data_IF_250074853369
#
_entry.id   IF_250074853369
#
_cell.length_a   1.000
_cell.length_b   1.000
_cell.length_c   1.000
_cell.angle_alpha   90.00
_cell.angle_beta   90.00
_cell.angle_gamma   90.00
#
_symmetry.space_group_name_H-M   'P 1'
#
loop_
_entity.id
_entity.type
_entity.pdbx_description
1 polymer ?
#
# COMPACT_ATOMS: atom_id res chain seq x y z
N UNK A 1 -16.34 -34.52 -23.88
CA UNK A 1 -15.18 -33.05 -23.51
C UNK A 1 -14.58 -32.90 -21.98
N UNK A 2 -13.61 -33.35 -21.71
CA UNK A 2 -13.26 -33.20 -20.90
C UNK A 2 -12.67 -31.67 -20.52
N UNK A 3 -13.24 -31.02 -19.23
CA UNK A 3 -12.66 -29.92 -18.91
C UNK A 3 -11.41 -30.02 -18.47
N UNK A 4 -10.18 -28.79 -19.22
CA UNK A 4 -9.32 -28.89 -18.93
C UNK A 4 -8.60 -27.92 -17.25
N UNK A 5 -8.54 -28.32 -16.07
CA UNK A 5 -8.07 -27.88 -15.16
C UNK A 5 -7.28 -26.65 -15.05
N UNK A 6 -7.70 -25.41 -15.14
CA UNK A 6 -6.46 -24.46 -14.81
C UNK A 6 -5.94 -24.53 -13.29
N UNK A 7 -4.81 -25.11 -14.00
CA UNK A 7 -3.80 -24.83 -13.35
C UNK A 7 -3.22 -23.88 -13.00
N UNK A 8 -3.96 -22.49 -12.03
CA UNK A 8 -3.70 -21.07 -11.77
C UNK A 8 -1.70 -20.89 -11.90
N UNK A 9 -0.95 -20.46 -12.46
CA UNK A 9 0.40 -20.58 -12.27
C UNK A 9 0.29 -19.96 -10.85
N UNK A 10 1.50 -20.27 -9.85
CA UNK A 10 1.62 -20.21 -8.37
C UNK A 10 2.20 -18.40 -8.97
N UNK A 11 1.95 -17.55 -8.52
CA UNK A 11 2.01 -16.05 -9.02
C UNK A 11 3.63 -16.00 -8.07
N UNK A 12 4.65 -15.43 -8.77
CA UNK A 12 5.83 -15.03 -8.37
C UNK A 12 5.51 -13.47 -7.02
N UNK A 13 6.30 -13.90 -5.70
CA UNK A 13 6.03 -12.30 -4.86
C UNK A 13 7.47 -11.54 -5.52
N UNK A 14 7.69 -10.69 -5.63
CA UNK A 14 8.97 -10.20 -6.24
C UNK A 14 9.43 -9.74 -5.34
N UNK A 15 8.29 -8.81 -4.71
CA UNK A 15 9.11 -7.97 -3.31
C UNK A 15 8.17 -8.10 -2.18
N UNK A 16 8.41 -7.36 -0.83
CA UNK A 16 7.79 -7.50 0.50
C UNK A 16 8.06 -6.65 0.61
N UNK A 17 7.12 -6.12 1.94
CA UNK A 17 7.67 -4.70 2.36
C UNK A 17 7.01 -4.81 3.87
N UNK A 18 7.17 -4.09 4.95
CA UNK A 18 6.54 -4.14 6.17
C UNK A 18 6.08 -2.36 6.05
N UNK A 19 6.51 -1.71 4.90
CA UNK A 19 6.39 -0.73 4.60
C UNK A 19 7.24 0.65 6.20
N UNK A 20 6.98 2.01 6.20
CA UNK A 20 7.74 3.04 6.70
C UNK A 20 6.64 3.53 7.53
N UNK A 21 6.31 3.39 8.96
CA UNK A 21 5.57 4.29 9.76
C UNK A 21 6.17 5.70 10.07
N UNK A 22 4.86 6.45 9.96
CA UNK A 22 5.37 7.55 10.17
C UNK A 22 3.98 8.48 11.30
N UNK A 23 4.29 8.55 12.47
CA UNK A 23 2.62 8.78 13.81
C UNK A 23 1.70 7.23 13.62
N UNK A 24 0.40 7.91 12.96
CA UNK A 24 -0.53 6.73 13.20
C UNK A 24 -0.96 6.00 11.62
N UNK A 25 -0.07 6.41 10.66
CA UNK A 25 0.17 5.97 9.47
C UNK A 25 1.37 5.29 9.40
N UNK A 26 1.03 3.76 8.31
CA UNK A 26 2.15 2.86 8.15
C UNK A 26 2.09 3.34 6.20
N UNK A 27 3.07 3.73 5.98
CA UNK A 27 2.96 3.87 4.16
C UNK A 27 3.85 2.49 3.54
N UNK A 28 2.70 1.25 3.28
CA UNK A 28 3.00 0.56 2.70
C UNK A 28 3.80 0.43 1.52
N UNK A 29 3.30 1.23 0.46
CA UNK A 29 3.81 1.35 -0.89
C UNK A 29 3.74 2.94 -1.50
N UNK A 30 4.77 3.05 -1.90
CA UNK A 30 4.46 4.49 -3.35
C UNK A 30 5.71 4.27 -4.30
N UNK A 31 5.22 5.19 -5.43
CA UNK A 31 5.82 5.63 -6.33
C UNK A 31 7.56 5.84 -6.13
N UNK A 32 7.94 6.40 -4.87
CA UNK A 32 9.29 6.87 -4.71
C UNK A 32 9.97 4.96 -4.49
N UNK A 33 9.37 4.11 -4.00
CA UNK A 33 9.69 2.86 -3.95
C UNK A 33 9.89 1.97 -4.50
N UNK A 34 8.72 2.08 -5.62
CA UNK A 34 8.51 0.65 -6.47
C UNK A 34 8.31 1.29 -7.97
N UNK A 35 8.30 2.74 -8.48
CA UNK A 35 7.79 2.86 -9.70
C UNK A 35 7.24 2.32 -10.34
N UNK A 36 7.08 2.02 -11.66
CA UNK A 36 6.98 1.76 -12.43
C UNK A 36 5.56 0.30 -12.34
N UNK A 37 6.03 -0.52 -11.41
CA UNK A 37 5.33 -1.35 -11.01
C UNK A 37 4.74 -1.56 -9.90
N UNK A 38 4.38 -0.89 -9.56
CA UNK A 38 2.68 0.10 -9.09
C UNK A 38 1.68 0.18 -9.67
N UNK A 39 1.81 0.58 -11.22
CA UNK A 39 1.09 0.88 -11.59
C UNK A 39 -0.35 -0.14 -12.00
N UNK A 40 -1.53 0.57 -11.59
CA UNK A 40 -2.08 1.80 -11.78
C UNK A 40 -2.25 2.31 -10.34
N UNK A 41 -1.49 1.57 -9.71
CA UNK A 41 -1.81 2.21 -7.58
C UNK A 41 -0.43 3.43 -7.97
N UNK A 42 -1.05 4.72 -6.87
CA UNK A 42 -0.56 5.61 -6.53
C UNK A 42 0.26 5.99 -4.89
N UNK A 43 -0.16 4.93 -4.12
CA UNK A 43 0.24 4.84 -2.87
C UNK A 43 -0.78 3.87 -2.26
N UNK A 44 -0.42 3.40 -0.82
CA UNK A 44 -0.94 2.41 -0.19
C UNK A 44 -0.16 2.98 1.71
N UNK A 45 -1.37 3.25 2.37
CA UNK A 45 -1.44 4.04 3.33
C UNK A 45 -2.06 3.10 3.99
N UNK A 46 -1.47 2.91 5.61
CA UNK A 46 -2.49 1.74 6.55
C UNK A 46 -2.43 3.36 7.63
N UNK A 47 -3.41 3.39 7.93
CA UNK A 47 -3.85 4.15 8.85
C UNK A 47 -4.21 3.17 10.29
N UNK A 48 -3.73 3.90 11.55
CA UNK A 48 -4.41 3.23 13.04
C UNK A 48 -4.70 4.31 13.64
N UNK A 49 -6.13 4.40 14.43
CA UNK A 49 -6.62 5.68 14.89
C UNK A 49 -6.72 5.06 16.03
N UNK A 50 -6.27 4.09 16.99
CA UNK A 50 -6.67 3.84 18.63
C UNK A 50 -6.01 4.03 19.53
N UNK A 51 -5.64 3.87 20.37
CA UNK A 51 -4.90 3.98 21.54
C UNK A 51 -3.77 3.22 21.68
N UNK A 52 -3.41 2.71 20.64
CA UNK A 52 -1.82 2.26 20.51
C UNK A 52 -1.19 3.14 19.09
N UNK A 53 -2.39 4.15 18.66
CA UNK A 53 -1.12 5.09 17.89
C UNK A 53 -1.22 6.46 18.33
N UNK A 54 0.10 6.18 17.89
CA UNK A 54 0.67 8.28 18.20
C UNK A 54 -0.80 9.43 17.77
N UNK A 55 -0.93 10.35 18.51
CA UNK A 55 -1.89 11.08 18.14
C UNK A 55 -1.52 11.66 16.44
N UNK A 56 -3.06 11.87 15.49
CA UNK A 56 -2.69 12.06 14.33
C UNK A 56 -2.12 13.68 14.31
N UNK A 57 -0.93 14.02 13.66
CA UNK A 57 -0.56 15.21 13.71
C UNK A 57 -1.67 16.17 12.76
N UNK A 58 -2.05 17.18 13.26
CA UNK A 58 -3.14 18.21 12.80
C UNK A 58 -2.86 18.38 11.21
N UNK A 59 -1.57 18.54 10.66
CA UNK A 59 -1.28 18.54 9.34
C UNK A 59 -1.79 17.60 8.71
N UNK A 60 -2.31 16.38 9.13
CA UNK A 60 -3.16 15.21 7.94
C UNK A 60 -4.36 16.05 7.49
N UNK A 61 -4.81 17.68 8.20
CA UNK A 61 -5.63 18.33 7.82
C UNK A 61 -6.53 18.28 6.03
N UNK A 62 -6.88 19.71 5.82
CA UNK A 62 -6.97 19.58 4.18
C UNK A 62 -5.56 19.93 3.59
N UNK A 63 -5.74 19.26 2.34
CA UNK A 63 -4.85 19.66 1.37
C UNK A 63 -5.23 18.98 -0.24
N UNK A 64 -4.68 19.87 -1.12
CA UNK A 64 -4.94 19.24 -2.41
C UNK A 64 -4.89 18.02 -2.99
N UNK A 65 -5.73 17.39 -4.04
CA UNK A 65 -4.84 16.63 -4.93
C UNK A 65 -5.18 16.77 -6.62
N UNK A 66 -4.11 16.98 -6.86
CA UNK A 66 -4.07 16.37 -8.28
C UNK A 66 -3.43 15.76 -9.05
N UNK A 67 -4.70 15.06 -10.29
CA UNK A 67 -4.28 13.65 -10.38
C UNK A 67 -3.58 14.22 -12.22
#
# INVERSE_FOLDING_TARGET
>A
MLARELQHPVREIIYRTSGQTHGPITRLMSPSDLGELLKPFVFLDLAGFDGRFAPTPMGFGWHPHSG
#
